data_IF_736020063963
#
_entry.id   IF_736020063963
#
_cell.length_a   1.000
_cell.length_b   1.000
_cell.length_c   1.000
_cell.angle_alpha   90.00
_cell.angle_beta   90.00
_cell.angle_gamma   90.00
#
_symmetry.space_group_name_H-M   'P 1'
#
loop_
_entity.id
_entity.type
_entity.pdbx_description
1 polymer ?
#
# COMPACT_ATOMS: atom_id res chain seq x y z
N UNK A 1 -5.42 7.15 -22.98
CA UNK A 1 -6.30 7.94 -22.20
C UNK A 1 -7.32 7.43 -22.65
N UNK A 2 -7.88 6.39 -21.80
CA UNK A 2 -9.25 5.77 -21.15
C UNK A 2 -9.06 5.53 -19.54
N UNK A 3 -10.81 5.11 -19.25
CA UNK A 3 -11.16 4.66 -17.71
C UNK A 3 -12.15 4.02 -17.89
N UNK A 4 -11.81 2.86 -16.98
CA UNK A 4 -13.03 1.75 -16.83
C UNK A 4 -13.19 1.83 -15.81
N UNK A 5 -14.10 0.95 -15.06
CA UNK A 5 -14.91 0.86 -13.96
C UNK A 5 -14.99 -0.76 -14.01
N UNK A 6 -14.60 -1.69 -12.91
CA UNK A 6 -14.59 -3.04 -12.47
C UNK A 6 -15.54 -3.36 -11.97
N UNK A 7 -16.16 -4.06 -12.10
CA UNK A 7 -17.65 -4.71 -11.23
C UNK A 7 -17.05 -6.49 -11.32
N UNK A 8 -16.49 -6.20 -10.31
CA UNK A 8 -15.54 -8.00 -10.12
C UNK A 8 -17.01 -9.09 -9.66
N UNK A 9 -18.09 -8.45 -8.67
CA UNK A 9 -18.94 -9.37 -8.08
C UNK A 9 -20.17 -9.18 -8.53
N UNK A 10 -20.65 -8.34 -9.45
CA UNK A 10 -21.90 -7.78 -10.60
C UNK A 10 -22.91 -7.11 -9.85
N UNK A 11 -22.41 -6.84 -8.72
CA UNK A 11 -23.84 -6.36 -7.78
C UNK A 11 -24.01 -4.71 -8.38
N UNK A 12 -23.14 -4.04 -9.11
CA UNK A 12 -23.59 -2.83 -10.05
C UNK A 12 -22.82 -1.72 -9.89
N UNK A 13 -22.13 -1.60 -8.84
CA UNK A 13 -20.78 -0.84 -8.17
C UNK A 13 -19.69 -1.23 -8.26
N UNK A 14 -18.81 -0.37 -8.58
CA UNK A 14 -17.26 -0.66 -9.10
C UNK A 14 -16.55 -1.37 -7.92
N UNK A 15 -16.00 -1.92 -7.43
CA UNK A 15 -14.52 -2.09 -6.79
C UNK A 15 -13.30 -1.83 -7.21
N UNK A 16 -13.38 -1.62 -8.51
CA UNK A 16 -12.31 -0.64 -9.23
C UNK A 16 -12.04 0.20 -10.46
N UNK A 17 -11.73 0.99 -10.21
CA UNK A 17 -11.33 2.37 -11.46
C UNK A 17 -9.60 2.08 -11.94
N UNK A 18 -9.87 1.53 -13.28
CA UNK A 18 -8.46 1.73 -13.85
C UNK A 18 -8.42 3.20 -15.41
N UNK A 19 -7.17 3.48 -14.97
CA UNK A 19 -7.01 4.83 -15.79
C UNK A 19 -5.55 3.95 -16.79
N UNK A 20 -5.77 4.32 -17.98
CA UNK A 20 -4.70 4.43 -19.15
C UNK A 20 -4.35 6.06 -19.45
N UNK A 21 -3.71 6.61 -18.59
CA UNK A 21 -3.37 7.69 -18.68
C UNK A 21 -2.73 8.45 -20.09
N UNK A 22 -1.59 7.50 -20.80
CA UNK A 22 -0.28 7.50 -21.69
C UNK A 22 -1.45 6.99 -22.79
N UNK A 23 -2.57 6.49 -23.34
CA UNK A 23 -2.97 6.06 -24.52
C UNK A 23 -2.06 4.57 -25.25
N UNK A 24 -1.71 3.89 -24.80
CA UNK A 24 -0.87 2.97 -25.02
C UNK A 24 -1.47 1.45 -24.55
N UNK A 25 -2.90 1.45 -24.39
CA UNK A 25 -3.91 0.38 -23.53
C UNK A 25 -3.18 -0.45 -22.61
N UNK A 26 -2.15 0.23 -21.72
CA UNK A 26 -1.93 -0.48 -20.51
C UNK A 26 -2.58 0.57 -19.36
N UNK A 27 -2.73 -0.07 -18.09
CA UNK A 27 -3.79 1.06 -17.39
C UNK A 27 -2.30 1.56 -16.61
N UNK A 28 -2.05 2.81 -16.03
CA UNK A 28 -0.84 3.10 -15.85
C UNK A 28 -1.78 3.74 -14.05
N UNK A 29 -3.19 3.62 -13.74
CA UNK A 29 -3.63 4.17 -12.21
C UNK A 29 -5.06 2.89 -11.87
N UNK A 30 -4.87 2.29 -10.74
CA UNK A 30 -5.89 1.52 -10.54
C UNK A 30 -6.10 2.39 -9.18
N UNK A 31 -7.84 2.59 -8.94
CA UNK A 31 -8.25 3.17 -7.59
C UNK A 31 -9.11 1.85 -7.12
N UNK A 32 -8.77 1.38 -5.92
CA UNK A 32 -9.62 0.00 -5.31
C UNK A 32 -10.32 0.32 -3.71
N UNK A 33 -11.71 0.37 -3.91
CA UNK A 33 -12.62 0.26 -2.99
C UNK A 33 -12.67 -1.54 -2.60
N UNK A 34 -11.69 -2.22 -1.71
CA UNK A 34 -11.81 -3.11 -1.07
C UNK A 34 -12.96 -3.62 0.19
N UNK A 35 -13.79 -2.78 0.30
CA UNK A 35 -14.51 -2.79 1.33
C UNK A 35 -16.20 -2.83 0.85
N UNK A 36 -15.71 -2.12 -0.06
CA UNK A 36 -17.16 -1.42 -1.10
C UNK A 36 -18.25 -0.14 0.25
N UNK A 37 -17.57 0.32 0.53
CA UNK A 37 -17.86 1.49 1.62
C UNK A 37 -18.18 2.80 0.19
N UNK A 38 -17.67 2.84 -0.65
CA UNK A 38 -17.44 3.84 -1.29
C UNK A 38 -16.62 4.79 -1.28
N UNK A 39 -15.18 4.35 -0.02
CA UNK A 39 -13.97 5.26 -0.06
C UNK A 39 -12.95 4.58 -0.55
N UNK A 40 -11.65 5.13 -1.79
CA UNK A 40 -11.28 4.33 -2.36
C UNK A 40 -9.75 3.74 -0.76
N UNK A 41 -9.69 2.33 -0.69
CA UNK A 41 -8.61 1.72 0.58
C UNK A 41 -7.54 2.29 -0.25
N UNK A 42 -7.40 1.91 -1.86
CA UNK A 42 -5.61 1.81 -2.23
C UNK A 42 -5.66 2.48 -3.77
N UNK A 43 -4.49 2.97 -4.30
CA UNK A 43 -4.27 3.63 -5.57
C UNK A 43 -2.87 2.70 -5.82
N UNK A 44 -3.04 2.19 -6.83
CA UNK A 44 -1.52 1.72 -7.34
C UNK A 44 -1.13 2.24 -8.20
N UNK A 45 0.02 2.09 -8.50
CA UNK A 45 0.65 3.11 -10.01
C UNK A 45 1.77 2.02 -10.51
N UNK A 46 1.59 2.12 -12.08
CA UNK A 46 2.45 1.63 -13.18
C UNK A 46 3.05 2.35 -13.74
N UNK A 47 4.58 2.80 -12.63
CA UNK A 47 5.52 3.43 -13.40
C UNK A 47 6.21 3.21 -14.45
N UNK A 48 6.43 1.66 -14.81
CA UNK A 48 7.14 1.26 -15.53
C UNK A 48 6.83 0.58 -16.90
N UNK A 49 5.07 1.07 -16.91
CA UNK A 49 4.14 0.93 -18.07
C UNK A 49 4.10 -1.08 -18.48
N UNK A 50 4.85 -1.75 -17.92
CA UNK A 50 5.03 -3.50 -18.17
C UNK A 50 3.14 -3.95 -17.18
N UNK A 51 2.35 -3.46 -16.84
CA UNK A 51 1.14 -3.89 -16.53
C UNK A 51 1.33 -4.54 -14.94
N UNK A 52 1.78 -4.07 -14.01
CA UNK A 52 2.32 -4.13 -13.13
C UNK A 52 2.48 -2.79 -11.97
N UNK A 53 1.94 -2.67 -11.14
CA UNK A 53 1.78 -1.48 -10.50
C UNK A 53 3.97 -1.50 -8.84
N UNK A 54 3.98 -0.80 -9.40
CA UNK A 54 5.12 -0.63 -8.32
C UNK A 54 4.97 0.37 -7.26
N UNK A 55 4.06 0.65 -7.16
CA UNK A 55 3.92 2.27 -6.12
C UNK A 55 1.94 1.77 -5.85
N UNK A 56 2.13 1.94 -4.44
CA UNK A 56 0.94 2.20 -3.73
C UNK A 56 0.34 3.16 -3.21
N UNK A 57 -0.40 3.66 -2.75
CA UNK A 57 -0.96 4.81 -1.78
C UNK A 57 -2.53 3.76 -0.54
N UNK A 58 -2.46 4.04 0.38
CA UNK A 58 -3.32 3.24 1.41
C UNK A 58 -3.96 4.31 2.27
N UNK A 59 -4.91 4.29 2.14
CA UNK A 59 -6.23 4.83 3.06
C UNK A 59 -6.83 3.83 4.32
N UNK A 60 -5.67 3.80 5.10
CA UNK A 60 -6.15 3.11 6.05
C UNK A 60 -7.37 3.69 7.02
N UNK A 61 -7.50 4.30 7.49
CA UNK A 61 -8.73 4.98 8.47
C UNK A 61 -10.17 5.09 7.51
N UNK A 62 -9.97 5.20 6.22
CA UNK A 62 -11.02 5.28 5.70
C UNK A 62 -12.11 6.93 5.58
N UNK A 63 -10.90 7.65 5.45
CA UNK A 63 -11.44 9.55 5.69
C UNK A 63 -11.37 9.90 4.54
N UNK A 64 -10.65 9.24 3.24
CA UNK A 64 -10.18 9.46 1.93
C UNK A 64 -9.25 10.48 1.61
N UNK A 65 -7.98 10.17 2.66
CA UNK A 65 -6.76 10.53 2.65
C UNK A 65 -5.82 9.70 2.62
N UNK A 66 -4.84 9.40 2.27
CA UNK A 66 -3.68 8.43 2.13
C UNK A 66 -2.88 8.17 3.60
N UNK A 67 -2.61 7.61 4.12
CA UNK A 67 -1.52 7.80 5.23
C UNK A 67 0.08 7.10 5.08
N UNK A 68 -0.08 6.23 3.45
CA UNK A 68 0.69 4.85 3.47
C UNK A 68 1.27 5.00 2.25
N UNK A 69 2.60 5.08 1.98
CA UNK A 69 3.20 4.87 0.43
C UNK A 69 4.37 3.84 0.10
N UNK A 70 3.78 2.62 -0.56
CA UNK A 70 4.34 1.64 -0.41
C UNK A 70 5.23 1.12 -1.84
N UNK A 71 6.22 0.96 -2.06
CA UNK A 71 7.02 0.40 -3.15
C UNK A 71 7.31 -0.77 -3.12
N UNK A 72 7.07 -1.64 -3.97
CA UNK A 72 7.38 -3.02 -5.32
C UNK A 72 7.89 -2.91 -6.46
N UNK A 73 9.26 -2.74 -6.23
CA UNK A 73 10.01 -2.45 -7.65
C UNK A 73 10.56 -3.63 -8.39
N UNK A 74 10.25 -4.81 -7.82
CA UNK A 74 10.13 -5.70 -7.88
C UNK A 74 8.67 -6.23 -8.51
N UNK A 75 7.92 -5.71 -8.59
CA UNK A 75 6.61 -5.58 -9.04
C UNK A 75 5.71 -7.03 -8.52
N UNK A 76 6.56 -7.74 -7.58
CA UNK A 76 6.02 -9.23 -7.42
C UNK A 76 4.73 -9.57 -6.41
N UNK A 77 4.30 -8.48 -5.99
CA UNK A 77 3.24 -8.39 -4.67
C UNK A 77 3.90 -8.22 -3.42
N UNK A 78 5.08 -8.13 -2.76
CA UNK A 78 5.79 -8.02 -1.96
C UNK A 78 6.61 -6.43 -1.71
N UNK A 79 5.81 -5.42 -0.68
CA UNK A 79 6.13 -4.32 -0.35
C UNK A 79 7.79 -4.55 -0.06
N UNK A 80 8.97 -4.28 -0.79
CA UNK A 80 10.05 -4.03 -0.52
C UNK A 80 10.10 -2.63 1.17
N UNK A 81 9.09 -1.83 0.65
CA UNK A 81 9.52 -0.54 1.41
C UNK A 81 8.03 0.22 2.07
N UNK A 82 8.02 0.58 3.18
CA UNK A 82 6.31 1.33 3.15
C UNK A 82 6.85 2.56 4.12
N UNK A 83 6.19 3.88 3.80
CA UNK A 83 6.34 5.45 4.33
C UNK A 83 4.89 5.48 5.02
N UNK A 84 4.73 5.60 6.09
CA UNK A 84 3.70 5.99 6.55
C UNK A 84 3.89 7.54 7.76
N UNK A 85 2.51 8.05 7.48
CA UNK A 85 2.33 9.10 7.99
C UNK A 85 0.82 9.25 8.37
N UNK A 86 1.19 9.17 9.55
CA UNK A 86 -0.91 9.00 10.37
C UNK A 86 -1.39 10.16 10.27
N UNK A 87 -0.28 11.11 10.79
CA UNK A 87 -0.54 12.42 10.86
C UNK A 87 -0.87 13.43 9.90
N UNK A 88 -0.50 13.08 8.47
CA UNK A 88 -0.56 14.03 7.20
C UNK A 88 0.04 15.19 7.69
N UNK A 89 1.74 15.17 7.92
CA UNK A 89 2.00 16.47 8.02
C UNK A 89 3.11 16.64 7.35
N UNK A 90 3.27 15.53 5.98
CA UNK A 90 4.06 15.19 4.82
C UNK A 90 5.36 15.02 5.03
N UNK A 91 5.94 14.35 7.04
CA UNK A 91 6.62 13.81 7.51
C UNK A 91 6.28 12.01 7.49
N UNK A 92 6.80 11.36 7.36
CA UNK A 92 6.63 10.16 7.70
C UNK A 92 6.76 9.72 8.68
N UNK A 93 6.05 9.37 9.96
CA UNK A 93 6.22 9.15 11.25
C UNK A 93 7.06 7.69 11.18
N UNK A 94 6.66 6.85 10.71
CA UNK A 94 7.43 5.79 10.32
C UNK A 94 7.83 4.94 8.94
N UNK A 95 9.26 4.29 8.96
CA UNK A 95 9.33 3.33 7.52
C UNK A 95 9.51 2.45 8.37
N UNK A 96 8.30 1.13 7.51
CA UNK A 96 8.75 0.07 7.55
C UNK A 96 9.18 -0.85 6.39
N UNK A 97 10.75 -2.19 6.16
CA UNK A 97 11.28 -2.63 5.20
C UNK A 97 11.47 -3.61 5.30
N UNK A 98 10.92 -4.35 3.98
CA UNK A 98 11.64 -6.01 4.19
C UNK A 98 12.85 -5.84 3.34
N UNK A 99 13.75 -6.20 4.17
CA UNK A 99 15.40 -6.15 3.88
C UNK A 99 15.73 -7.11 3.07
N UNK A 100 14.95 -8.14 3.51
CA UNK A 100 15.86 -9.63 2.76
C UNK A 100 14.71 -10.07 1.41
N UNK A 101 13.51 -9.38 1.23
CA UNK A 101 12.51 -9.69 -0.03
C UNK A 101 11.99 -11.14 0.23
N UNK A 102 11.71 -11.35 1.42
CA UNK A 102 10.82 -12.65 1.43
C UNK A 102 9.47 -12.38 1.66
N UNK A 103 9.19 -11.00 1.79
CA UNK A 103 7.72 -10.36 2.06
C UNK A 103 7.22 -10.55 3.46
N UNK A 104 8.26 -10.89 4.38
CA UNK A 104 7.45 -10.24 5.56
C UNK A 104 8.91 -8.99 6.09
N UNK A 105 8.07 -8.26 6.82
CA UNK A 105 8.93 -7.08 7.44
C UNK A 105 10.13 -7.54 8.43
N UNK A 106 11.47 -6.89 8.26
CA UNK A 106 12.62 -6.53 8.69
C UNK A 106 12.87 -5.87 9.59
N UNK A 107 12.51 -4.71 9.19
CA UNK A 107 13.10 -3.13 9.95
C UNK A 107 11.71 -2.69 9.94
N UNK A 108 12.21 -1.63 11.46
CA UNK A 108 11.30 -0.44 11.28
C UNK A 108 12.25 0.93 11.89
N UNK A 109 12.18 1.66 11.25
CA UNK A 109 13.01 3.39 11.62
C UNK A 109 11.72 4.34 11.78
N UNK A 110 12.23 5.05 12.29
CA UNK A 110 11.32 6.42 12.76
C UNK A 110 12.55 7.78 12.66
N UNK A 111 12.05 8.49 12.20
CA UNK A 111 12.83 10.23 11.88
C UNK A 111 13.01 10.56 12.96
N UNK A 112 14.36 11.33 13.19
CA UNK A 112 15.06 11.65 14.39
C UNK A 112 14.99 13.19 13.87
N UNK A 113 14.98 14.28 15.18
CA UNK A 113 14.96 15.73 14.72
C UNK A 113 15.95 16.23 14.32
N UNK A 114 17.19 15.47 13.98
CA UNK A 114 18.27 15.80 12.90
C UNK A 114 18.03 15.33 11.36
N UNK A 115 16.91 14.92 10.82
CA UNK A 115 16.34 14.74 9.44
C UNK A 115 17.11 13.39 9.64
N UNK A 116 17.47 12.39 9.88
CA UNK A 116 17.88 10.99 9.84
C UNK A 116 16.99 10.24 10.23
N UNK A 117 17.20 8.56 9.82
CA UNK A 117 15.97 7.76 9.66
C UNK A 117 16.67 6.67 11.49
N UNK A 118 16.44 6.58 12.41
CA UNK A 118 16.64 5.57 13.32
C UNK A 118 16.14 4.79 12.93
N UNK A 119 16.71 3.45 13.08
CA UNK A 119 16.42 1.68 13.61
C UNK A 119 15.68 1.77 14.54
N UNK A 120 14.43 1.43 14.68
CA UNK A 120 13.57 0.88 15.99
C UNK A 120 13.39 -0.04 16.00
N UNK A 121 12.92 -0.83 15.09
CA UNK A 121 13.06 -2.48 15.32
C UNK A 121 13.72 -2.99 14.07
N UNK A 122 14.10 -4.26 14.27
CA UNK A 122 14.43 -5.14 13.64
C UNK A 122 14.39 -6.81 14.16
N UNK A 123 14.09 -7.46 13.45
CA UNK A 123 13.09 -8.99 13.56
C UNK A 123 14.59 -10.03 13.35
N UNK A 124 15.20 -10.20 14.86
CA UNK A 124 15.42 -11.82 14.70
C UNK A 124 14.33 -12.79 15.78
N UNK A 125 12.73 -12.19 15.71
CA UNK A 125 11.78 -12.51 16.33
C UNK A 125 10.59 -12.50 16.04
N UNK A 126 9.63 -12.47 15.73
CA UNK A 126 8.30 -12.49 15.86
C UNK A 126 7.77 -11.61 16.96
N UNK A 127 7.28 -10.58 16.71
CA UNK A 127 6.29 -9.51 17.89
C UNK A 127 7.42 -7.73 18.42
N UNK A 128 6.78 -6.99 18.46
CA UNK A 128 7.55 -5.50 18.68
C UNK A 128 7.64 -5.81 20.19
N UNK A 129 9.12 -5.66 20.26
CA UNK A 129 9.61 -5.54 21.73
C UNK A 129 9.18 -4.19 22.18
N UNK A 130 7.87 -4.41 23.51
CA UNK A 130 7.80 -2.59 23.81
C UNK A 130 8.98 -2.26 24.66
N UNK A 131 9.42 -1.56 23.52
CA UNK A 131 10.82 -0.72 23.35
C UNK A 131 10.50 0.77 23.35
N UNK A 132 10.75 1.77 24.42
CA UNK A 132 10.39 3.19 24.02
C UNK A 132 11.46 3.71 22.93
N UNK A 133 10.69 4.22 22.30
CA UNK A 133 11.36 4.96 20.77
C UNK A 133 11.81 5.90 20.80
N UNK A 134 11.97 6.55 22.78
CA UNK A 134 12.81 7.50 22.56
C UNK A 134 12.34 8.79 22.47
N UNK A 135 9.97 8.77 22.22
CA UNK A 135 9.98 10.13 22.64
C UNK A 135 9.08 10.02 23.53
N UNK A 136 9.23 9.55 24.75
CA UNK A 136 8.73 10.10 26.12
C UNK A 136 7.15 9.49 26.09
N UNK A 137 6.42 8.62 24.76
CA UNK A 137 4.98 7.87 25.00
C UNK A 137 5.24 6.53 24.73
N UNK A 138 4.37 5.91 25.81
CA UNK A 138 4.70 4.86 25.94
C UNK A 138 4.01 3.76 24.69
N UNK A 139 4.45 3.07 23.93
CA UNK A 139 3.91 2.06 23.25
C UNK A 139 3.59 2.88 22.11
N UNK A 140 4.14 3.62 20.99
CA UNK A 140 3.35 3.36 19.41
C UNK A 140 2.89 2.88 19.08
N UNK A 141 2.25 1.79 19.36
CA UNK A 141 2.03 0.60 18.66
C UNK A 141 0.98 1.08 18.62
N UNK A 142 0.24 1.58 17.91
CA UNK A 142 -1.35 1.75 17.11
C UNK A 142 -2.26 0.90 16.57
N UNK A 143 -3.26 1.09 15.98
CA UNK A 143 -3.83 -0.16 15.32
C UNK A 143 -4.05 0.52 13.92
N UNK A 144 -3.29 1.43 13.52
CA UNK A 144 -2.67 1.82 12.10
C UNK A 144 -0.91 0.99 12.12
N UNK A 145 -0.37 1.27 12.72
CA UNK A 145 0.78 0.59 12.92
C UNK A 145 0.59 -0.91 12.47
N UNK A 146 -0.28 -1.67 13.23
CA UNK A 146 -0.82 -3.01 13.29
C UNK A 146 -1.38 -2.88 11.58
N UNK A 147 -2.27 -2.59 11.25
CA UNK A 147 -2.68 -2.75 9.79
C UNK A 147 -1.41 -2.49 9.02
N UNK A 148 -0.65 -1.40 8.71
CA UNK A 148 0.30 -1.52 8.15
C UNK A 148 1.56 -2.55 8.36
N UNK A 149 1.32 -3.21 9.12
CA UNK A 149 2.45 -4.73 9.92
C UNK A 149 1.70 -5.62 8.93
N UNK A 150 0.68 -6.28 9.52
CA UNK A 150 -0.59 -6.51 8.70
C UNK A 150 -0.67 -7.08 7.24
N UNK A 151 -0.45 -5.92 6.20
CA UNK A 151 -0.31 -5.90 5.63
C UNK A 151 1.09 -5.97 4.96
N UNK A 152 2.42 -5.21 5.49
CA UNK A 152 3.65 -6.49 5.21
C UNK A 152 3.73 -7.75 5.31
N UNK A 153 3.30 -8.36 6.40
CA UNK A 153 3.56 -9.39 6.91
C UNK A 153 2.78 -10.61 5.97
N UNK A 154 1.52 -10.29 5.98
CA UNK A 154 0.48 -11.72 5.46
C UNK A 154 0.93 -11.89 3.99
N UNK A 155 1.43 -10.65 3.36
CA UNK A 155 1.42 -10.38 2.19
C UNK A 155 -0.13 -10.32 1.61
N UNK A 156 -0.65 -8.98 0.91
CA UNK A 156 -1.95 -8.79 0.89
C UNK A 156 -2.35 -9.88 -0.65
N UNK A 157 -1.99 -11.10 0.04
CA UNK A 157 -2.97 -12.19 -0.93
C UNK A 157 -4.38 -11.94 -1.03
N UNK A 158 -5.08 -11.42 -0.30
CA UNK A 158 -6.61 -11.25 -0.42
C UNK A 158 -7.17 -9.76 -0.66
N UNK A 159 -5.86 -8.80 -0.85
CA UNK A 159 -6.31 -7.76 -2.10
C UNK A 159 -6.32 -8.24 -3.48
N UNK A 160 -7.49 -9.33 -3.81
CA UNK A 160 -8.10 -9.43 -5.36
C UNK A 160 -7.43 -8.97 -6.09
N UNK A 161 -6.25 -9.30 -7.10
CA UNK A 161 -5.75 -9.15 -8.15
C UNK A 161 -5.38 -7.98 -8.40
N UNK A 162 -4.24 -7.11 -8.32
CA UNK A 162 -3.93 -5.99 -8.83
C UNK A 162 -2.95 -6.88 -10.13
N UNK A 163 -3.80 -7.73 -10.96
CA UNK A 163 -2.92 -8.37 -11.94
C UNK A 163 -3.27 -6.68 -13.22
N UNK A 164 -2.52 -6.11 -13.19
CA UNK A 164 -2.73 -5.11 -14.36
C UNK A 164 -2.53 -5.67 -15.26
N UNK A 165 -1.88 -7.29 -15.33
CA UNK A 165 -1.69 -7.80 -16.51
C UNK A 165 -2.67 -9.11 -16.74
N UNK A 166 -4.39 -8.64 -16.81
CA UNK A 166 -5.17 -9.47 -17.46
C UNK A 166 -5.62 -8.70 -18.53
N UNK A 167 -5.24 -8.58 -19.92
CA UNK A 167 -5.77 -8.10 -20.91
C UNK A 167 -6.67 -8.05 -20.95
N UNK A 168 -7.56 -6.52 -21.09
CA UNK A 168 -9.27 -6.30 -21.39
C UNK A 168 -9.80 -7.20 -21.87
N UNK A 169 -9.95 -8.44 -22.14
CA UNK A 169 -11.06 -9.20 -22.83
C UNK A 169 -11.98 -10.49 -21.67
N UNK A 170 -11.53 -10.04 -20.21
CA UNK A 170 -11.66 -10.71 -19.37
C UNK A 170 -12.52 -10.36 -18.11
N UNK A 171 -12.73 -8.70 -18.40
CA UNK A 171 -13.35 -8.29 -17.28
C UNK A 171 -14.89 -7.80 -17.37
N UNK A 172 -15.47 -7.58 -16.72
CA UNK A 172 -17.01 -7.10 -17.08
C UNK A 172 -17.02 -6.05 -16.30
N UNK A 173 -16.54 -4.88 -17.48
CA UNK A 173 -16.48 -3.73 -17.61
C UNK A 173 -18.08 -2.85 -17.48
N UNK A 174 -18.18 -1.95 -16.64
CA UNK A 174 -19.26 -1.15 -16.53
C UNK A 174 -18.96 0.16 -17.12
N UNK A 175 -19.75 0.31 -17.97
CA UNK A 175 -19.90 1.70 -18.84
C UNK A 175 -20.29 3.20 -17.89
#
# INVERSE_FOLDING_TARGET
>A
MGEWQVDSDGDGYAESTLVDTTGDGVVDISFNDTNLDGVWDMIGYDTTGDGWADQYRFDFDQDGFYEAWAFDPEQDGKILTLYYDQNRDGIADVLFCDDNQDGVLDSLYAPYESGTWIRVYSTLAPGPATGDLGHGETSTWNPGLQQVYDLMNNHYQKMGYITLGIPFEERTIIN
#
